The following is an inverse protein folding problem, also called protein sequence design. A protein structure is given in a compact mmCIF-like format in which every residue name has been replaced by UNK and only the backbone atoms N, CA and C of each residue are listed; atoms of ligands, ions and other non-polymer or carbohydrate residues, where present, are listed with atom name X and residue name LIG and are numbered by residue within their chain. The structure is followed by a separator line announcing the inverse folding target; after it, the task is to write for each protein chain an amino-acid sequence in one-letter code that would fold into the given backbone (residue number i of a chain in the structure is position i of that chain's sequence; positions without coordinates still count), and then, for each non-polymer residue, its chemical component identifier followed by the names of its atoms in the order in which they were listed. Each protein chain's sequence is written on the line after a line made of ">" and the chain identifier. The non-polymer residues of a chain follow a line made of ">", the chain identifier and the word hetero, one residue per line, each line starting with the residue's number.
data_IF_871264426046
#
_entry.id   IF_871264426046
#
_cell.length_a   1.000
_cell.length_b   1.000
_cell.length_c   1.000
_cell.angle_alpha   90.00
_cell.angle_beta   90.00
_cell.angle_gamma   90.00
#
_symmetry.space_group_name_H-M   'P 1'
#
loop_
_entity.id
_entity.type
_entity.pdbx_description
1 polymer ?
#
# COMPACT_ATOMS: atom_id res chain seq x y z
N UNK A 1 -7.55 11.33 15.46
CA UNK A 1 -8.28 10.73 14.22
C UNK A 1 -7.72 9.85 13.14
N UNK A 2 -8.62 9.01 13.07
CA UNK A 2 -8.59 7.42 12.97
C UNK A 2 -9.51 7.37 11.56
N UNK A 3 -9.32 8.28 10.67
CA UNK A 3 -10.80 7.99 9.22
C UNK A 3 -9.90 7.24 8.12
N UNK A 4 -10.99 6.50 7.20
CA UNK A 4 -10.27 5.81 6.40
C UNK A 4 -10.83 6.65 5.24
N UNK A 5 -9.73 6.80 4.18
CA UNK A 5 -10.25 8.18 3.12
C UNK A 5 -10.47 7.34 1.96
N UNK A 6 -11.12 7.69 0.86
CA UNK A 6 -11.37 7.31 -0.80
C UNK A 6 -10.94 8.24 -1.83
N UNK A 7 -10.13 7.86 -2.87
CA UNK A 7 -9.00 8.73 -3.22
C UNK A 7 -9.55 8.24 -4.48
N UNK A 8 -9.40 9.36 -5.34
CA UNK A 8 -10.12 9.40 -6.68
C UNK A 8 -9.78 10.37 -7.66
N UNK A 9 -9.42 10.44 -8.93
CA UNK A 9 -9.28 11.68 -10.25
C UNK A 9 -10.48 11.13 -10.59
N UNK A 10 -10.66 12.96 -11.43
CA UNK A 10 -12.16 12.90 -11.96
C UNK A 10 -11.88 12.82 -13.85
N UNK A 11 -12.21 12.13 -14.09
CA UNK A 11 -12.10 11.17 -15.40
C UNK A 11 -10.75 10.03 -15.84
N UNK A 12 -10.17 9.90 -14.48
CA UNK A 12 -9.01 8.85 -14.79
C UNK A 12 -9.05 7.81 -13.86
N UNK A 13 -9.03 6.66 -14.46
CA UNK A 13 -8.81 5.57 -14.08
C UNK A 13 -7.46 5.17 -12.79
N UNK A 14 -7.23 4.38 -11.65
CA UNK A 14 -6.41 4.03 -11.05
C UNK A 14 -6.41 2.69 -11.36
N UNK A 15 -4.86 2.23 -11.79
CA UNK A 15 -4.66 0.92 -11.64
C UNK A 15 -3.67 0.37 -10.48
N UNK A 16 -3.81 -0.77 -10.03
CA UNK A 16 -3.20 -0.73 -8.77
C UNK A 16 -1.76 -1.69 -9.03
N UNK A 17 -1.02 -1.21 -8.63
CA UNK A 17 0.43 -1.68 -8.52
C UNK A 17 1.15 -2.74 -7.45
N UNK A 18 0.74 -1.64 -6.16
CA UNK A 18 1.11 -2.17 -5.25
C UNK A 18 0.63 -1.73 -3.96
N UNK A 19 0.36 -3.01 -3.00
CA UNK A 19 -0.64 -2.49 -1.71
C UNK A 19 0.44 -2.98 -0.52
N UNK A 20 1.21 -2.23 0.69
CA UNK A 20 2.00 -2.57 1.43
C UNK A 20 3.35 -3.22 1.13
N UNK A 21 4.05 -2.81 0.39
CA UNK A 21 5.25 -3.01 -0.75
C UNK A 21 5.29 -4.09 -0.95
N UNK A 22 3.86 -4.65 -1.35
CA UNK A 22 3.93 -6.14 -2.27
C UNK A 22 3.02 -5.58 -3.70
N UNK A 23 3.47 -6.12 -4.27
CA UNK A 23 3.24 -6.22 -6.11
C UNK A 23 2.01 -6.71 -5.64
N UNK A 24 1.14 -6.36 -6.70
CA UNK A 24 -0.63 -6.80 -6.72
C UNK A 24 -0.97 -7.12 -8.37
N UNK A 25 -1.49 -8.07 -8.68
CA UNK A 25 -2.67 -8.12 -9.79
C UNK A 25 -3.08 -7.03 -10.30
N UNK A 26 -2.56 -6.65 -11.41
CA UNK A 26 -2.64 -5.24 -11.85
C UNK A 26 -4.46 -5.27 -12.22
N UNK A 27 -5.17 -4.66 -11.26
CA UNK A 27 -6.56 -4.03 -11.19
C UNK A 27 -6.74 -2.72 -11.49
N UNK A 28 -8.07 -2.45 -12.11
CA UNK A 28 -8.16 -1.12 -12.49
C UNK A 28 -9.13 -0.64 -11.51
N UNK A 29 -9.44 0.26 -10.99
CA UNK A 29 -10.27 1.06 -9.78
C UNK A 29 -10.51 2.42 -10.75
N UNK A 30 -12.13 3.26 -10.47
CA UNK A 30 -11.95 4.20 -10.83
C UNK A 30 -12.12 5.22 -8.61
N UNK A 31 -12.07 4.30 -8.34
CA UNK A 31 -12.21 5.15 -6.68
C UNK A 31 -11.12 4.08 -5.77
N UNK A 32 -10.54 4.45 -4.60
CA UNK A 32 -9.92 3.74 -3.38
C UNK A 32 -10.07 3.63 -2.32
N UNK A 33 -10.79 2.99 -1.40
CA UNK A 33 -10.45 3.21 -0.26
C UNK A 33 -9.39 2.92 0.38
N UNK A 34 -8.37 3.49 1.02
CA UNK A 34 -7.66 3.00 1.54
C UNK A 34 -8.19 3.48 3.37
N UNK A 35 -7.22 2.12 4.04
CA UNK A 35 -7.85 2.67 5.73
C UNK A 35 -6.18 3.45 6.37
N UNK A 36 -6.07 3.43 7.43
CA UNK A 36 -5.53 3.76 8.16
C UNK A 36 -4.17 2.81 8.36
N UNK A 37 -2.95 2.78 8.47
CA UNK A 37 -1.46 2.19 8.21
C UNK A 37 -1.60 1.72 6.94
N UNK A 38 -2.59 1.87 5.94
CA UNK A 38 -1.69 1.33 4.55
C UNK A 38 -1.49 2.41 3.62
N UNK A 39 -0.28 1.41 2.81
CA UNK A 39 -0.23 2.09 1.82
C UNK A 39 -0.07 1.50 0.65
N UNK A 40 -0.66 2.07 0.03
CA UNK A 40 -0.69 1.92 -1.82
C UNK A 40 -0.17 2.72 -2.95
N UNK A 41 -0.24 2.06 -4.11
CA UNK A 41 1.13 2.85 -5.21
C UNK A 41 -0.34 2.08 -6.58
N UNK A 42 -0.43 3.61 -7.33
CA UNK A 42 -1.02 3.64 -8.54
C UNK A 42 -0.23 3.74 -9.68
N UNK A 43 -0.72 3.53 -10.97
CA UNK A 43 -0.38 3.93 -11.91
C UNK A 43 -1.42 4.64 -12.81
N UNK A 44 -1.33 5.41 -13.16
CA UNK A 44 -2.52 6.53 -13.72
C UNK A 44 -1.49 7.04 -14.87
N UNK A 45 -2.86 6.59 -16.05
CA UNK A 45 -3.02 7.09 -17.55
C UNK A 45 -3.48 8.12 -17.47
N UNK A 46 -2.62 9.07 -17.99
CA UNK A 46 -3.30 10.72 -18.64
C UNK A 46 -3.67 10.74 -19.86
N UNK A 47 -4.86 9.86 -20.12
CA UNK A 47 -5.11 9.63 -21.67
C UNK A 47 -6.85 10.33 -21.66
N UNK A 48 -7.17 11.38 -21.39
CA UNK A 48 -8.47 12.13 -21.22
C UNK A 48 -8.51 12.92 -22.39
N UNK A 49 -9.66 12.98 -23.07
CA UNK A 49 -9.97 13.72 -24.73
C UNK A 49 -9.81 15.09 -24.51
N UNK A 50 -10.00 15.62 -23.45
CA UNK A 50 -10.34 17.08 -23.29
C UNK A 50 -8.89 17.62 -22.61
N UNK A 51 -8.10 18.08 -23.08
CA UNK A 51 -7.06 19.21 -22.01
C UNK A 51 -7.61 20.16 -20.97
N UNK A 52 -7.88 19.85 -20.31
CA UNK A 52 -8.09 20.47 -19.04
C UNK A 52 -7.56 20.17 -18.14
N UNK A 53 -7.92 20.97 -16.75
CA UNK A 53 -7.63 20.71 -15.22
C UNK A 53 -8.25 19.87 -14.88
N UNK A 54 -8.24 18.62 -14.04
CA UNK A 54 -8.80 17.64 -13.31
C UNK A 54 -8.57 18.05 -11.47
N UNK A 55 -9.75 17.34 -10.81
CA UNK A 55 -9.68 17.08 -9.30
C UNK A 55 -8.94 15.77 -9.19
N UNK A 56 -8.32 16.27 -8.43
CA UNK A 56 -7.95 14.91 -7.39
C UNK A 56 -8.75 15.11 -5.65
N UNK A 57 -9.22 13.90 -5.45
CA UNK A 57 -10.33 14.14 -4.28
C UNK A 57 -9.70 13.27 -3.12
N UNK A 58 -9.58 13.78 -2.06
CA UNK A 58 -9.74 12.52 -1.17
C UNK A 58 -10.83 13.16 -0.06
N UNK A 59 -11.94 12.20 -0.06
CA UNK A 59 -12.60 12.08 0.86
C UNK A 59 -13.02 11.13 2.15
N UNK A 60 -13.56 11.58 3.27
CA UNK A 60 -13.64 11.03 4.49
C UNK A 60 -14.29 9.42 4.01
N UNK A 61 -14.55 8.06 5.12
CA UNK A 61 -15.10 7.33 4.73
C UNK A 61 -16.03 6.82 6.62
N UNK A 62 -16.70 6.49 6.34
CA UNK A 62 -17.07 5.97 7.36
C UNK A 62 -17.37 6.87 8.73
N UNK A 63 -17.45 8.04 8.20
CA UNK A 63 -17.72 9.53 9.72
C UNK A 63 -18.79 10.42 9.36
N UNK A 64 -19.53 10.50 10.30
CA UNK A 64 -20.53 11.19 10.09
C UNK A 64 -20.51 12.32 9.54
N UNK A 65 -19.45 12.90 9.51
CA UNK A 65 -18.81 14.48 8.82
C UNK A 65 -18.90 14.23 7.80
N UNK A 66 -18.78 14.38 6.33
CA UNK A 66 -17.90 13.97 4.88
C UNK A 66 -16.63 15.73 4.97
N UNK A 67 -15.71 15.18 5.18
CA UNK A 67 -14.52 16.03 4.88
C UNK A 67 -13.89 15.68 3.90
N UNK A 68 -13.68 16.58 2.97
CA UNK A 68 -12.97 16.67 1.33
C UNK A 68 -11.85 17.13 1.37
N UNK A 69 -11.05 16.67 0.74
CA UNK A 69 -9.24 17.16 0.39
C UNK A 69 -9.51 17.59 -0.77
N UNK A 70 -9.17 18.48 -2.04
CA UNK A 70 -8.98 18.72 -2.92
C UNK A 70 -7.70 19.29 -3.48
N UNK A 71 -7.33 18.63 -4.67
CA UNK A 71 -5.99 19.02 -5.47
C UNK A 71 -6.43 18.92 -6.99
N UNK A 72 -5.35 19.46 -7.72
CA UNK A 72 -5.59 19.80 -9.52
C UNK A 72 -4.61 18.89 -9.78
N UNK A 73 -4.95 17.93 -10.61
CA UNK A 73 -4.13 17.23 -11.72
C UNK A 73 -4.25 18.26 -13.44
N UNK A 74 -2.87 19.38 -13.45
CA UNK A 74 -2.88 20.34 -14.84
C UNK A 74 -2.16 19.29 -15.59
N UNK A 75 -2.88 19.40 -16.72
CA UNK A 75 -2.44 18.93 -18.14
C UNK A 75 -2.10 20.15 -18.79
N UNK A 76 -0.53 19.40 -19.24
CA UNK A 76 -0.16 20.70 -20.35
C UNK A 76 -0.69 20.77 -21.51
N UNK A 77 -0.96 22.02 -21.40
CA UNK A 77 -1.54 23.16 -22.57
C UNK A 77 -3.04 23.34 -21.87
N UNK A 78 -3.50 22.85 -20.05
CA UNK A 78 -4.58 23.03 -20.53
C UNK A 78 -4.79 24.91 -19.96
N UNK A 79 -5.95 25.19 -20.31
CA UNK A 79 -6.08 27.08 -20.21
C UNK A 79 -7.30 27.08 -19.62
N UNK A 80 -8.06 25.48 -18.80
CA UNK A 80 -9.35 25.44 -18.40
C UNK A 80 -9.14 25.27 -16.70
N UNK A 81 -9.70 25.80 -16.07
CA UNK A 81 -9.12 25.34 -14.47
C UNK A 81 -10.33 24.41 -14.01
N UNK A 82 -9.99 23.79 -13.15
CA UNK A 82 -10.85 22.68 -12.95
C UNK A 82 -12.35 23.47 -12.42
N UNK A 83 -13.65 22.84 -13.23
CA UNK A 83 -14.63 22.86 -13.06
C UNK A 83 -16.11 22.19 -12.77
N UNK A 84 -17.17 22.63 -12.13
CA UNK A 84 -17.76 21.35 -11.94
C UNK A 84 -18.56 20.43 -10.96
N UNK A 85 -18.99 19.95 -10.28
CA UNK A 85 -19.07 19.12 -9.13
C UNK A 85 -17.90 18.46 -9.07
N UNK A 86 -17.30 17.84 -7.86
CA UNK A 86 -16.48 16.75 -7.23
C UNK A 86 -16.94 15.39 -7.71
N UNK A 87 -16.33 14.54 -8.24
CA UNK A 87 -16.53 13.30 -8.49
C UNK A 87 -17.49 12.48 -7.22
N UNK A 88 -18.50 12.00 -7.60
CA UNK A 88 -18.72 11.32 -5.95
C UNK A 88 -18.09 10.25 -5.59
N UNK A 89 -18.08 9.72 -4.28
CA UNK A 89 -17.43 9.19 -3.74
C UNK A 89 -18.43 7.63 -4.33
N UNK A 90 -17.86 6.15 -3.66
CA UNK A 90 -18.46 5.25 -4.31
C UNK A 90 -19.64 5.43 -3.43
N UNK A 91 -21.12 4.46 -4.24
CA UNK A 91 -21.85 3.70 -3.54
C UNK A 91 -21.58 2.77 -2.71
N UNK A 92 -22.43 2.91 -1.63
CA UNK A 92 -22.12 1.87 -0.52
C UNK A 92 -21.02 2.31 0.03
N UNK A 93 -21.49 1.64 1.71
CA UNK A 93 -20.24 2.24 3.06
C UNK A 93 -19.24 0.90 2.95
N UNK A 94 -19.63 0.28 3.91
CA UNK A 94 -18.85 -1.00 4.44
C UNK A 94 -18.74 -2.02 3.32
N UNK A 95 -19.72 -2.49 2.76
CA UNK A 95 -19.58 -3.82 0.97
C UNK A 95 -18.91 -3.45 0.45
N UNK A 96 -18.90 -1.90 0.18
CA UNK A 96 -18.35 -1.65 -1.36
C UNK A 96 -16.35 -1.84 -1.23
N UNK A 97 -16.27 -1.34 0.44
CA UNK A 97 -14.79 -1.26 0.91
C UNK A 97 -14.57 -3.09 1.29
N UNK A 98 -15.32 -3.40 1.75
CA UNK A 98 -14.67 -5.24 1.96
C UNK A 98 -14.93 -5.48 0.32
N UNK A 99 -15.77 -5.39 -0.43
CA UNK A 99 -15.54 -6.32 -1.72
C UNK A 99 -14.54 -5.73 -2.61
N UNK A 100 -13.85 -4.47 -2.36
CA UNK A 100 -12.64 -3.87 -2.82
C UNK A 100 -11.41 -4.16 -2.17
N UNK A 101 -11.37 -4.65 -0.84
CA UNK A 101 -10.40 -5.76 -0.13
C UNK A 101 -10.19 -6.73 -1.04
N UNK A 102 -11.72 -7.41 -1.00
CA UNK A 102 -11.92 -9.25 -1.33
C UNK A 102 -11.18 -9.27 -2.84
N UNK A 103 -11.01 -7.88 -3.64
CA UNK A 103 -10.49 -8.00 -4.97
C UNK A 103 -9.27 -7.66 -5.29
N UNK A 104 -8.48 -7.12 -3.98
CA UNK A 104 -6.57 -7.52 -4.02
C UNK A 104 -6.30 -9.12 -4.43
N UNK A 105 -5.48 -9.10 -5.21
CA UNK A 105 -4.87 -10.29 -5.19
C UNK A 105 -2.87 -9.82 -5.31
N UNK A 106 -2.23 -10.96 -4.22
CA UNK A 106 -0.84 -10.39 -4.81
C UNK A 106 -0.34 -10.90 -6.03
N UNK A 107 0.27 -10.71 -6.46
CA UNK A 107 1.02 -11.03 -7.84
C UNK A 107 2.50 -12.03 -7.38
N UNK A 108 2.05 -13.23 -7.04
CA UNK A 108 3.45 -14.16 -6.89
C UNK A 108 4.52 -13.96 -7.45
N UNK A 109 4.05 -14.33 -8.93
CA UNK A 109 5.12 -14.06 -9.86
C UNK A 109 5.89 -13.08 -9.99
N UNK A 110 5.45 -11.58 -9.43
CA UNK A 110 6.57 -10.44 -9.64
C UNK A 110 7.98 -10.30 -8.55
N UNK A 111 7.33 -10.94 -7.79
CA UNK A 111 8.53 -11.47 -6.58
C UNK A 111 8.91 -13.10 -6.65
N UNK A 112 9.03 -13.21 -7.65
CA UNK A 112 9.83 -14.80 -7.78
C UNK A 112 10.65 -14.39 -7.68
N UNK A 113 12.22 -14.92 -6.84
CA UNK A 113 13.11 -15.18 -6.76
C UNK A 113 13.62 -15.81 -8.09
N UNK A 114 14.99 -15.16 -8.87
CA UNK A 114 15.61 -15.17 -9.87
C UNK A 114 15.33 -16.37 -10.36
N UNK A 115 15.08 -17.30 -11.63
CA UNK A 115 14.86 -18.42 -11.86
C UNK A 115 15.82 -19.14 -11.24
N UNK A 116 15.86 -20.28 -10.13
CA UNK A 116 17.09 -20.82 -9.34
C UNK A 116 16.19 -21.70 -9.13
N UNK A 117 16.17 -23.30 -9.21
CA UNK A 117 15.77 -24.24 -9.23
C UNK A 117 15.84 -24.35 -7.41
N UNK A 118 14.12 -24.85 -7.02
CA UNK A 118 14.35 -25.25 -5.52
C UNK A 118 15.25 -25.96 -5.15
N UNK A 119 16.33 -25.46 -4.17
CA UNK A 119 17.37 -26.50 -3.84
C UNK A 119 18.73 -26.12 -4.67
N UNK A 120 18.88 -25.19 -5.36
CA UNK A 120 20.02 -24.47 -5.56
C UNK A 120 20.99 -23.64 -5.34
N UNK A 121 20.55 -23.43 -4.42
CA UNK A 121 21.21 -22.63 -2.93
C UNK A 121 21.99 -23.90 -2.52
N UNK A 122 23.07 -24.33 -2.46
CA UNK A 122 23.65 -25.76 -2.01
C UNK A 122 24.54 -24.34 -0.07
N UNK A 123 23.53 -24.37 0.39
CA UNK A 123 23.46 -23.71 1.56
C UNK A 123 24.89 -24.20 2.68
N UNK A 124 25.56 -25.32 2.56
CA UNK A 124 26.41 -26.28 2.56
C UNK A 124 27.92 -25.99 2.48
N UNK A 125 27.66 -25.17 1.00
CA UNK A 125 28.86 -24.57 0.04
C UNK A 125 29.03 -23.46 0.67
N UNK A 126 28.20 -22.15 1.51
CA UNK A 126 28.26 -20.85 1.30
C UNK A 126 28.97 -21.14 2.90
N UNK A 127 30.44 -20.26 2.75
CA UNK A 127 31.02 -19.61 4.14
C UNK A 127 29.65 -19.68 5.11
N UNK A 128 29.69 -19.63 6.10
CA UNK A 128 29.16 -19.32 7.70
C UNK A 128 30.11 -17.93 7.60
N UNK A 129 29.70 -16.35 7.46
CA UNK A 129 30.74 -15.42 7.91
C UNK A 129 30.29 -14.98 9.29
N UNK A 130 28.99 -15.43 9.82
CA UNK A 130 28.73 -15.16 11.53
C UNK A 130 27.45 -15.92 11.57
N UNK A 131 27.52 -16.64 12.81
CA UNK A 131 26.29 -17.37 13.44
C UNK A 131 25.81 -16.57 14.39
N UNK A 132 24.43 -16.03 14.16
CA UNK A 132 23.99 -15.21 15.61
C UNK A 132 22.74 -16.10 16.67
N UNK A 133 23.36 -16.74 17.62
CA UNK A 133 22.50 -17.45 18.41
C UNK A 133 21.68 -16.04 19.66
N UNK A 134 20.52 -16.45 19.20
CA UNK A 134 19.67 -15.82 20.11
C UNK A 134 18.76 -16.32 21.50
N UNK A 135 19.47 -16.27 22.14
CA UNK A 135 19.35 -17.21 23.84
C UNK A 135 18.08 -16.17 24.79
N UNK A 136 17.44 -16.67 25.31
CA UNK A 136 16.55 -16.08 26.20
C UNK A 136 16.86 -16.66 27.45
N UNK A 137 16.89 -15.31 28.21
CA UNK A 137 17.97 -15.39 29.89
C UNK A 137 17.12 -14.95 30.98
N UNK A 138 16.97 -15.93 31.98
CA UNK A 138 15.87 -15.09 33.18
C UNK A 138 16.86 -13.92 33.98
N UNK A 139 16.60 -13.35 34.37
CA UNK A 139 17.31 -11.73 34.66
C UNK A 139 16.88 -11.07 35.73
N UNK A 140 17.34 -10.78 36.70
CA UNK A 140 16.75 -10.09 37.91
C UNK A 140 17.18 -8.67 37.99
N UNK A 141 16.57 -7.18 37.35
CA UNK A 141 16.44 -6.18 37.03
C UNK A 141 15.72 -5.52 38.10
N UNK A 142 16.32 -4.57 38.73
CA UNK A 142 15.68 -3.90 39.77
C UNK A 142 15.05 -4.85 40.86
N UNK A 143 14.75 -6.25 41.21
CA UNK A 143 14.53 -7.33 41.75
C UNK A 143 12.95 -7.51 41.10
N UNK A 144 13.06 -7.36 40.04
CA UNK A 144 11.66 -7.95 39.50
C UNK A 144 12.29 -8.98 38.47
N UNK A 145 12.16 -9.91 38.01
CA UNK A 145 12.06 -10.85 36.88
C UNK A 145 11.86 -10.64 35.49
N UNK A 146 12.66 -10.14 34.75
CA UNK A 146 12.44 -10.10 33.13
C UNK A 146 13.56 -11.28 32.47
N UNK A 147 13.13 -11.39 31.07
CA UNK A 147 13.20 -12.18 30.29
C UNK A 147 13.83 -11.29 29.20
N UNK A 148 14.69 -11.73 29.37
CA UNK A 148 15.51 -10.57 27.89
C UNK A 148 16.71 -11.29 27.19
N UNK A 149 16.16 -11.58 25.69
CA UNK A 149 17.10 -11.70 24.65
C UNK A 149 18.07 -11.30 24.23
N UNK A 150 19.43 -12.66 24.50
CA UNK A 150 20.49 -12.00 24.21
C UNK A 150 21.15 -12.49 22.61
N UNK A 151 21.65 -11.26 22.03
CA UNK A 151 22.49 -11.89 20.43
C UNK A 151 23.76 -12.31 21.05
N UNK A 152 24.21 -13.53 20.55
CA UNK A 152 25.59 -13.85 20.84
C UNK A 152 26.32 -14.13 19.81
N UNK A 153 27.15 -13.56 18.98
CA UNK A 153 27.75 -13.59 17.72
C UNK A 153 28.94 -15.05 17.78
N UNK A 154 28.89 -16.04 17.34
CA UNK A 154 29.86 -17.46 16.99
C UNK A 154 30.33 -16.95 15.63
N UNK A 155 31.78 -17.07 15.78
CA UNK A 155 32.41 -17.33 14.57
C UNK A 155 32.52 -18.72 14.57
N UNK A 156 32.64 -19.16 13.28
CA UNK A 156 32.91 -20.01 12.17
C UNK A 156 33.64 -21.32 13.12
#
# INVERSE_FOLDING_TARGET
>A
MTTSINFRIQDHNLQLVEVEGAHTVQNVYDSFDIHVGQSVAFLVTLNATNVKDYYVVASSRFESSLLNATATLHYNGSTMKVSGPLPNPPNGQYPWSMNQAKSIRWNLTANAARPNPQGSFHYGTIPITRTWVLANSKENINGTTQFRRYPSILSP
#
